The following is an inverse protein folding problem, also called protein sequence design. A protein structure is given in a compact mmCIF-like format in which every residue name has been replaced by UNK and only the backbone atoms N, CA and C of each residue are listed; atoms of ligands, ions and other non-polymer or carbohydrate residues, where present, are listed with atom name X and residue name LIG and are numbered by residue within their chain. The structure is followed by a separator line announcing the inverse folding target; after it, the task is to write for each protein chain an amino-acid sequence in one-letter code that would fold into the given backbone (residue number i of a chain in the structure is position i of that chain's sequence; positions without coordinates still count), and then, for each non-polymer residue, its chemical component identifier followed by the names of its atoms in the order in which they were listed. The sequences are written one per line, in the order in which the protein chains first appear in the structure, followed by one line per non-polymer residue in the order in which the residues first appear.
data_IF_711354049428
#
_entry.id   IF_711354049428
#
_cell.length_a   1.000
_cell.length_b   1.000
_cell.length_c   1.000
_cell.angle_alpha   90.00
_cell.angle_beta   90.00
_cell.angle_gamma   90.00
#
_symmetry.space_group_name_H-M   'P 1'
#
loop_
_entity.id
_entity.type
_entity.pdbx_description
1 polymer ?
#
# COMPACT_ATOMS: atom_id res chain seq x y z
N UNK A 1 -12.81 0.91 22.94
CA UNK A 1 -12.60 0.97 21.97
C UNK A 1 -11.97 1.63 20.97
N UNK A 2 -11.49 0.55 20.15
CA UNK A 2 -10.57 1.33 19.22
C UNK A 2 -11.27 1.95 17.65
N UNK A 3 -10.54 2.48 17.27
CA UNK A 3 -10.77 3.44 16.03
C UNK A 3 -11.37 2.26 14.79
N UNK A 4 -10.64 1.10 14.70
CA UNK A 4 -11.43 -0.07 13.61
C UNK A 4 -12.07 -1.15 14.57
N UNK A 5 -13.00 -0.83 15.78
CA UNK A 5 -13.76 -1.57 16.12
C UNK A 5 -14.71 -2.40 15.58
N UNK A 6 -14.73 -3.42 15.37
CA UNK A 6 -15.70 -4.39 14.78
C UNK A 6 -15.37 -4.18 12.74
N UNK A 7 -13.98 -3.41 12.44
CA UNK A 7 -14.21 -3.65 11.13
C UNK A 7 -13.31 -4.73 10.93
N UNK A 8 -13.53 -5.12 9.41
CA UNK A 8 -12.53 -6.57 8.77
C UNK A 8 -11.33 -5.65 7.97
N UNK A 9 -10.32 -5.68 7.82
CA UNK A 9 -9.83 -5.18 7.09
C UNK A 9 -8.54 -6.06 6.31
N UNK A 10 -8.60 -6.17 5.15
CA UNK A 10 -7.86 -6.91 4.21
C UNK A 10 -6.54 -6.48 3.60
N UNK A 11 -5.16 -6.31 4.34
CA UNK A 11 -3.94 -6.32 4.03
C UNK A 11 -2.93 -6.73 3.23
N UNK A 12 -2.54 -6.55 1.77
CA UNK A 12 -1.94 -6.78 1.17
C UNK A 12 -0.58 -5.99 0.87
N UNK A 13 0.46 -7.42 0.56
CA UNK A 13 1.76 -6.93 -0.08
C UNK A 13 2.88 -7.24 1.75
N UNK A 14 2.34 -7.88 2.77
CA UNK A 14 2.85 -8.00 3.56
C UNK A 14 3.91 -9.24 4.04
N UNK A 15 5.59 -8.59 3.85
CA UNK A 15 6.25 -9.64 3.20
C UNK A 15 7.07 -10.20 4.31
N UNK A 16 7.62 -8.87 5.50
CA UNK A 16 8.38 -8.83 6.62
C UNK A 16 7.83 -7.78 7.73
N UNK A 17 8.23 -8.01 8.79
CA UNK A 17 8.37 -7.39 9.80
C UNK A 17 8.59 -5.87 9.94
N UNK A 18 9.40 -5.58 9.26
CA UNK A 18 10.25 -4.20 8.76
C UNK A 18 9.06 -3.79 7.02
N UNK A 19 7.98 -4.22 7.09
CA UNK A 19 7.41 -3.70 5.40
C UNK A 19 6.06 -2.62 6.57
N UNK A 20 5.26 -1.84 5.83
CA UNK A 20 4.51 -1.39 5.80
C UNK A 20 3.24 -1.68 6.64
N UNK A 21 3.17 -3.08 5.76
CA UNK A 21 2.19 -3.55 5.70
C UNK A 21 2.12 -4.56 7.39
N UNK A 22 2.95 -4.58 7.75
CA UNK A 22 2.94 -4.83 9.10
C UNK A 22 2.64 -4.85 9.84
N UNK A 23 3.10 -3.38 10.04
CA UNK A 23 3.04 -2.16 11.03
C UNK A 23 1.62 -1.93 11.15
N UNK A 24 0.86 -1.97 9.80
CA UNK A 24 -0.64 -1.44 9.53
C UNK A 24 -1.57 -2.44 10.05
N UNK A 25 -1.10 -3.99 9.96
CA UNK A 25 -2.12 -5.17 10.19
C UNK A 25 -2.01 -5.07 11.69
N UNK A 26 -0.74 -4.95 12.85
CA UNK A 26 -0.19 -4.90 13.85
C UNK A 26 -1.37 -3.87 14.66
N UNK A 27 -1.19 -2.69 13.82
CA UNK A 27 -1.95 -1.56 14.38
C UNK A 27 -3.42 -1.37 14.44
N UNK A 28 -3.51 -2.18 13.07
CA UNK A 28 -5.67 -2.25 12.95
C UNK A 28 -5.96 -2.89 13.88
N UNK A 29 -4.91 -4.57 14.40
CA UNK A 29 -5.78 -5.34 15.27
C UNK A 29 -5.87 -4.83 16.42
N UNK A 30 -4.74 -3.74 17.06
CA UNK A 30 -4.60 -3.76 18.36
C UNK A 30 -5.86 -2.58 18.04
N UNK A 31 -6.24 -2.13 16.94
CA UNK A 31 -7.36 -0.72 17.36
C UNK A 31 -8.88 -1.16 17.11
N UNK A 32 -9.05 -2.67 16.84
CA UNK A 32 -10.31 -3.64 17.09
C UNK A 32 -10.34 -4.33 15.32
N UNK A 33 -10.00 -4.03 14.85
CA UNK A 33 -10.30 -5.01 13.44
C UNK A 33 -9.73 -6.17 13.12
N UNK A 34 -10.73 -6.67 12.89
CA UNK A 34 -10.40 -8.07 12.10
C UNK A 34 -9.47 -8.30 11.15
N UNK A 35 -8.36 -8.90 10.99
CA UNK A 35 -7.32 -8.49 9.61
C UNK A 35 -7.47 -9.73 8.98
N UNK A 36 -7.26 -9.85 7.61
CA UNK A 36 -6.68 -10.81 6.87
C UNK A 36 -5.60 -9.99 5.71
N UNK A 37 -4.81 -10.94 5.86
CA UNK A 37 -3.14 -10.34 5.51
C UNK A 37 -3.07 -11.20 3.89
N UNK A 38 -2.42 -11.09 2.87
CA UNK A 38 -2.19 -11.51 1.47
C UNK A 38 -0.58 -11.15 1.02
N UNK A 39 -0.25 -12.41 0.51
CA UNK A 39 0.91 -12.21 -0.52
C UNK A 39 1.46 -13.06 -1.67
N UNK A 40 2.44 -13.63 -2.17
CA UNK A 40 2.41 -14.29 -3.09
C UNK A 40 3.75 -15.12 -3.71
N UNK A 41 3.69 -16.17 -4.14
CA UNK A 41 4.46 -17.07 -4.71
C UNK A 41 5.91 -17.04 -3.85
N UNK A 42 6.81 -17.05 -3.77
CA UNK A 42 8.00 -17.10 -2.80
C UNK A 42 7.59 -16.18 -1.56
N UNK A 43 6.96 -15.04 -1.56
CA UNK A 43 7.31 -13.96 -0.50
C UNK A 43 5.98 -15.00 0.69
N UNK A 44 5.41 -16.33 0.27
CA UNK A 44 4.32 -16.60 1.32
C UNK A 44 4.78 -17.43 2.27
N UNK A 45 6.24 -17.98 2.17
CA UNK A 45 6.98 -18.67 3.20
C UNK A 45 7.62 -17.65 4.59
N UNK A 46 7.80 -16.37 3.69
CA UNK A 46 8.52 -14.98 4.95
C UNK A 46 7.00 -14.74 5.42
N UNK A 47 6.28 -14.60 4.90
CA UNK A 47 4.91 -13.96 5.57
C UNK A 47 4.04 -14.85 6.64
N UNK A 48 4.29 -16.18 6.05
CA UNK A 48 3.84 -16.91 7.37
C UNK A 48 4.38 -17.26 8.29
N UNK A 49 5.85 -17.18 8.48
CA UNK A 49 6.64 -16.62 9.52
C UNK A 49 6.37 -15.50 10.38
N UNK A 50 6.24 -14.24 9.78
CA UNK A 50 6.36 -13.20 10.23
C UNK A 50 4.84 -12.60 10.89
N UNK A 51 3.71 -13.62 10.14
CA UNK A 51 2.35 -13.03 10.60
C UNK A 51 1.99 -13.88 12.21
N UNK A 52 2.97 -14.68 12.69
CA UNK A 52 2.92 -15.47 14.38
C UNK A 52 3.31 -14.29 15.01
N UNK A 53 3.90 -13.45 15.01
CA UNK A 53 3.95 -12.27 15.72
C UNK A 53 3.09 -11.45 15.95
N UNK A 54 1.91 -11.15 15.31
CA UNK A 54 0.90 -11.08 15.17
C UNK A 54 -0.17 -11.59 16.27
N UNK A 55 -1.31 -10.91 16.88
CA UNK A 55 -2.10 -11.27 18.34
C UNK A 55 -3.54 -10.57 18.07
N UNK A 56 -4.32 -11.79 17.35
CA UNK A 56 -4.38 -12.72 16.96
C UNK A 56 -3.77 -12.98 15.75
N UNK A 57 -3.09 -13.93 15.39
CA UNK A 57 -2.37 -14.42 14.47
C UNK A 57 -3.81 -14.23 13.04
N UNK A 58 -3.25 -13.73 11.74
CA UNK A 58 -4.11 -13.41 11.02
C UNK A 58 -4.13 -14.22 10.11
N UNK A 59 -5.35 -14.66 8.90
CA UNK A 59 -5.18 -15.65 8.09
C UNK A 59 -4.25 -14.83 6.90
N UNK A 60 -3.71 -15.54 6.36
CA UNK A 60 -2.77 -15.68 5.36
C UNK A 60 -3.45 -16.02 4.45
N UNK A 61 -3.40 -15.05 3.07
CA UNK A 61 -3.95 -15.35 1.89
C UNK A 61 -3.02 -15.20 0.77
N UNK A 62 -2.73 -16.32 -0.39
CA UNK A 62 -2.28 -15.97 -1.28
C UNK A 62 -3.18 -15.10 -2.96
N UNK A 63 -2.35 -14.64 -3.15
CA UNK A 63 -2.64 -13.13 -3.55
C UNK A 63 -1.72 -12.35 -4.65
N UNK A 64 -1.38 -13.29 -5.56
CA UNK A 64 -0.75 -12.49 -6.72
C UNK A 64 -1.92 -11.18 -7.74
N UNK A 65 -1.51 -10.08 -6.95
CA UNK A 65 -2.40 -9.47 -9.09
C UNK A 65 -2.24 -9.47 -10.29
N UNK A 66 -1.55 -10.34 -10.51
CA UNK A 66 -1.29 -10.52 -12.09
C UNK A 66 -1.91 -11.38 -12.91
N UNK A 67 -2.49 -12.02 -11.35
CA UNK A 67 -2.93 -13.76 -11.80
C UNK A 67 -4.72 -13.12 -11.82
N UNK A 68 -5.22 -13.74 -12.84
CA UNK A 68 -6.51 -13.50 -13.23
C UNK A 68 -7.48 -14.21 -11.92
N UNK A 69 -7.52 -15.21 -11.70
CA UNK A 69 -8.12 -16.54 -10.85
C UNK A 69 -7.91 -15.90 -9.25
N UNK A 70 -6.48 -15.27 -9.09
CA UNK A 70 -6.12 -14.86 -7.49
C UNK A 70 -7.41 -13.54 -7.43
N UNK A 71 -7.60 -12.73 -8.61
CA UNK A 71 -8.59 -12.05 -8.10
C UNK A 71 -9.93 -12.50 -8.22
N UNK A 72 -10.57 -12.91 -9.11
CA UNK A 72 -11.73 -13.01 -9.57
C UNK A 72 -12.47 -14.24 -8.25
N UNK A 73 -11.32 -15.33 -7.40
CA UNK A 73 -11.77 -15.90 -6.31
C UNK A 73 -11.91 -15.17 -5.26
N UNK A 74 -11.30 -13.95 -5.20
CA UNK A 74 -10.72 -13.65 -3.48
C UNK A 74 -12.34 -13.12 -2.69
N UNK A 75 -13.02 -12.45 -3.43
CA UNK A 75 -14.08 -12.97 -2.35
C UNK A 75 -14.50 -14.29 -1.85
N UNK A 76 -14.75 -15.07 -2.68
CA UNK A 76 -14.81 -16.32 -1.86
C UNK A 76 -14.06 -16.68 -0.99
N UNK A 77 -12.72 -16.52 -1.09
CA UNK A 77 -11.50 -17.03 -0.78
C UNK A 77 -11.65 -16.47 0.74
N UNK A 78 -11.92 -14.76 0.74
CA UNK A 78 -11.82 -13.94 2.09
C UNK A 78 -13.29 -15.12 3.33
N UNK A 79 -14.18 -15.58 2.16
CA UNK A 79 -15.38 -15.95 3.15
C UNK A 79 -15.18 -16.44 3.71
N UNK A 80 -14.46 -18.05 3.32
CA UNK A 80 -13.79 -19.25 3.61
C UNK A 80 -12.70 -19.00 4.92
N UNK A 81 -12.43 -17.71 4.43
CA UNK A 81 -11.20 -17.30 6.48
C UNK A 81 -12.20 -16.77 7.22
N UNK A 82 -13.65 -16.57 6.78
CA UNK A 82 -14.48 -15.90 8.13
C UNK A 82 -14.53 -14.34 7.54
N UNK A 83 -14.28 -13.81 6.74
CA UNK A 83 -14.56 -12.52 6.57
C UNK A 83 -15.45 -12.29 5.37
N UNK A 84 -16.40 -12.50 5.81
CA UNK A 84 -17.89 -12.12 5.02
C UNK A 84 -18.23 -10.52 4.76
N UNK A 85 -17.66 -9.46 5.02
CA UNK A 85 -17.56 -8.44 4.67
C UNK A 85 -16.41 -7.67 4.81
N UNK A 86 -15.81 -6.39 4.24
CA UNK A 86 -14.40 -5.72 3.89
C UNK A 86 -15.16 -4.51 4.30
N UNK A 87 -14.45 -3.75 5.38
CA UNK A 87 -14.53 -2.48 5.35
C UNK A 87 -13.37 -1.68 5.12
N UNK A 88 -12.37 -2.13 4.76
CA UNK A 88 -10.55 -1.76 4.64
C UNK A 88 -10.17 -2.63 3.72
N UNK A 89 -9.57 -2.03 2.59
CA UNK A 89 -8.40 -2.64 2.00
C UNK A 89 -6.95 -1.63 2.05
N UNK A 90 -6.24 -2.33 2.10
CA UNK A 90 -5.33 -1.80 2.23
C UNK A 90 -3.99 -2.60 0.65
N UNK A 91 -3.70 -1.50 -0.37
CA UNK A 91 -2.42 -2.03 -1.52
C UNK A 91 -1.40 -1.47 -0.70
N UNK A 92 -0.74 -2.21 -0.55
CA UNK A 92 0.80 -2.43 -0.18
C UNK A 92 2.00 -2.98 -1.59
N UNK A 93 0.88 -2.80 -2.46
CA UNK A 93 2.15 -3.22 -3.55
C UNK A 93 2.53 -2.93 -4.91
N UNK A 94 3.74 -2.94 -4.87
CA UNK A 94 4.68 -2.08 -5.91
C UNK A 94 5.40 -2.90 -6.82
N UNK A 95 5.89 -3.03 -7.67
CA UNK A 95 7.19 -3.94 -8.55
C UNK A 95 7.52 -2.83 -9.96
N UNK A 96 8.82 -2.78 -9.66
CA UNK A 96 9.51 -2.41 -10.91
C UNK A 96 10.55 -3.41 -11.59
N UNK A 97 11.41 -3.79 -12.15
CA UNK A 97 12.38 -4.59 -12.61
C UNK A 97 13.83 -3.36 -12.34
N UNK A 98 13.99 -3.63 -11.12
CA UNK A 98 15.44 -2.67 -10.63
C UNK A 98 16.65 -2.62 -11.44
N UNK A 99 16.77 -4.25 -12.30
CA UNK A 99 17.83 -4.29 -13.45
C UNK A 99 17.39 -3.36 -14.75
N UNK A 100 16.32 -3.40 -14.94
CA UNK A 100 16.50 -2.39 -16.29
C UNK A 100 15.51 -1.16 -16.65
N UNK A 101 14.54 -0.91 -15.09
CA UNK A 101 13.48 0.67 -15.49
C UNK A 101 13.60 1.23 -14.22
N UNK A 102 15.00 1.15 -13.53
CA UNK A 102 15.43 1.76 -12.13
C UNK A 102 16.71 1.96 -11.72
N UNK A 103 17.28 3.23 -11.00
CA UNK A 103 18.86 3.27 -10.98
C UNK A 103 19.71 3.97 -12.35
N UNK A 104 18.66 5.18 -12.77
CA UNK A 104 19.10 6.31 -13.47
C UNK A 104 18.78 4.96 -15.08
N UNK A 105 18.30 4.28 -15.24
CA UNK A 105 17.56 3.69 -16.71
C UNK A 105 16.17 3.81 -16.94
N UNK A 106 15.96 4.90 -17.23
CA UNK A 106 14.80 5.70 -17.80
C UNK A 106 14.67 5.58 -19.19
N UNK A 107 15.74 5.98 -20.01
CA UNK A 107 15.31 6.11 -21.10
C UNK A 107 15.80 4.88 -22.62
N UNK A 108 16.19 3.61 -21.36
CA UNK A 108 16.61 2.86 -21.76
C UNK A 108 15.73 1.51 -21.27
N UNK A 109 15.01 1.42 -20.23
CA UNK A 109 13.94 0.46 -20.21
C UNK A 109 13.35 -0.59 -20.82
N UNK A 110 12.71 -1.80 -20.73
CA UNK A 110 12.16 -1.96 -21.93
C UNK A 110 10.54 -2.11 -22.00
N UNK A 111 10.04 -1.63 -23.22
CA UNK A 111 8.55 -1.46 -22.73
C UNK A 111 7.78 -2.77 -22.18
N UNK A 112 7.91 -3.99 -21.80
CA UNK A 112 7.59 -5.04 -21.27
C UNK A 112 7.78 -4.77 -19.81
N UNK A 113 9.07 -4.32 -19.43
CA UNK A 113 9.08 -4.05 -17.78
C UNK A 113 8.26 -2.48 -17.29
N UNK A 114 8.45 -1.75 -18.17
CA UNK A 114 7.41 -0.18 -18.30
C UNK A 114 5.75 -0.89 -18.24
N UNK A 115 5.56 -1.82 -18.78
CA UNK A 115 3.78 -2.14 -18.42
C UNK A 115 3.70 -2.99 -17.42
N UNK A 116 4.63 -3.90 -17.03
CA UNK A 116 4.76 -4.88 -15.92
C UNK A 116 4.50 -3.61 -14.52
N UNK A 117 5.44 -2.21 -14.38
CA UNK A 117 5.75 -1.57 -14.04
C UNK A 117 4.22 -0.98 -13.42
N UNK A 118 3.68 -0.77 -14.29
CA UNK A 118 2.42 0.38 -14.66
C UNK A 118 1.81 -0.47 -13.58
N UNK A 119 1.30 -1.88 -14.47
CA UNK A 119 0.22 -3.16 -14.35
C UNK A 119 0.08 -3.47 -12.71
N UNK A 120 1.03 -3.68 -12.63
CA UNK A 120 1.52 -4.11 -11.07
C UNK A 120 1.56 -3.06 -9.59
N UNK A 121 2.08 -1.84 -10.07
CA UNK A 121 1.99 -0.67 -9.08
C UNK A 121 0.64 0.06 -8.80
N UNK A 122 -0.31 0.20 -10.52
CA UNK A 122 -0.78 1.25 -10.19
C UNK A 122 -2.36 0.51 -10.42
N UNK A 123 -2.61 -0.29 -11.88
CA UNK A 123 -3.35 -0.66 -12.36
C UNK A 123 -4.06 -1.86 -11.37
N UNK A 124 -3.33 -2.51 -10.75
CA UNK A 124 -3.67 -3.10 -9.09
C UNK A 124 -4.62 -2.75 -8.34
N UNK A 125 -4.93 -1.64 -8.40
CA UNK A 125 -4.88 -0.72 -7.06
C UNK A 125 -6.68 -0.73 -7.43
N UNK A 126 -7.11 -1.20 -8.63
CA UNK A 126 -8.68 -1.05 -9.37
C UNK A 126 -8.66 -2.71 -9.36
N UNK A 127 -7.62 -3.90 -9.50
CA UNK A 127 -8.20 -4.83 -9.58
C UNK A 127 -8.49 -5.27 -8.44
N UNK A 128 -7.67 -5.11 -7.54
CA UNK A 128 -7.91 -5.50 -6.02
C UNK A 128 -9.30 -5.02 -5.49
N UNK A 129 -9.52 -3.49 -5.97
CA UNK A 129 -10.83 -2.94 -5.18
C UNK A 129 -12.17 -3.26 -5.81
N UNK A 130 -12.04 -4.11 -6.57
CA UNK A 130 -12.93 -4.49 -7.32
C UNK A 130 -13.27 -5.67 -7.19
N UNK A 131 -12.33 -6.57 -6.69
CA UNK A 131 -12.30 -8.29 -6.55
C UNK A 131 -12.90 -8.24 -5.15
N UNK A 132 -12.36 -6.90 -3.84
CA UNK A 132 -13.39 -7.02 -2.64
C UNK A 132 -14.25 -6.05 -2.74
N UNK A 133 -14.93 -5.42 -3.74
CA UNK A 133 -16.30 -4.66 -4.00
C UNK A 133 -17.24 -5.87 -3.50
N UNK A 134 -17.23 -7.06 -3.87
CA UNK A 134 -18.71 -8.04 -4.19
C UNK A 134 -18.79 -7.99 -1.83
N UNK A 135 -18.30 -8.09 -1.62
CA UNK A 135 -18.13 -8.02 0.11
C UNK A 135 -17.78 -6.36 0.76
N UNK A 136 -17.81 -5.21 0.44
CA UNK A 136 -17.88 -3.67 0.69
C UNK A 136 -19.36 -3.31 0.65
N UNK A 137 -20.12 -4.10 1.38
CA UNK A 137 -21.40 -3.65 0.95
C UNK A 137 -22.03 -2.71 1.65
N UNK A 138 -21.74 -2.14 2.85
CA UNK A 138 -21.92 -0.81 3.72
C UNK A 138 -20.82 0.12 3.42
N UNK A 139 -20.05 0.02 2.08
CA UNK A 139 -18.88 1.12 1.65
C UNK A 139 -17.79 0.77 1.75
N UNK A 140 -16.70 1.24 2.12
CA UNK A 140 -15.44 1.24 3.02
C UNK A 140 -14.11 2.06 2.84
N UNK A 141 -13.42 1.93 2.72
CA UNK A 141 -12.19 2.62 2.81
C UNK A 141 -11.26 1.90 1.87
N UNK A 142 -10.38 2.32 1.16
CA UNK A 142 -9.14 1.46 0.36
C UNK A 142 -7.95 2.46 0.03
N UNK A 143 -7.15 2.25 0.42
CA UNK A 143 -5.95 3.18 1.35
C UNK A 143 -4.84 1.92 0.29
N UNK A 144 -3.83 3.29 -0.55
CA UNK A 144 -2.58 2.78 -1.29
C UNK A 144 -1.49 3.33 -0.75
N UNK A 145 -0.54 2.75 -1.04
CA UNK A 145 0.66 3.35 -0.27
C UNK A 145 1.79 4.13 -1.89
N UNK A 146 1.97 5.28 -1.73
CA UNK A 146 2.81 6.14 -2.71
C UNK A 146 4.14 6.09 -2.34
N UNK A 147 4.67 6.78 -3.21
CA UNK A 147 6.22 7.84 -2.50
C UNK A 147 5.29 8.82 -3.84
N UNK A 148 5.31 10.14 -3.10
CA UNK A 148 4.99 11.60 -3.99
C UNK A 148 5.77 11.92 -5.38
N UNK A 149 5.22 11.59 -6.31
CA UNK A 149 5.39 11.42 -7.82
C UNK A 149 5.18 13.13 -8.25
N UNK A 150 4.91 14.11 -7.88
CA UNK A 150 4.60 15.41 -7.99
C UNK A 150 6.17 15.85 -8.75
N UNK A 151 7.73 15.30 -8.15
CA UNK A 151 8.68 15.54 -8.64
C UNK A 151 9.24 14.31 -9.43
N UNK A 152 10.36 14.40 -10.14
CA UNK A 152 11.34 13.54 -10.52
C UNK A 152 12.38 13.14 -9.60
N UNK A 153 12.27 12.02 -8.56
CA UNK A 153 13.24 11.57 -7.26
C UNK A 153 14.46 10.59 -8.81
N UNK A 154 15.47 10.98 -7.93
CA UNK A 154 16.48 10.28 -8.56
C UNK A 154 16.66 8.78 -8.38
N UNK A 155 17.08 8.13 -9.68
CA UNK A 155 16.97 6.73 -9.32
C UNK A 155 15.65 5.82 -8.80
N UNK A 156 14.60 6.57 -9.11
CA UNK A 156 13.19 6.42 -8.87
C UNK A 156 12.56 5.82 -10.34
N UNK A 157 13.00 6.61 -11.09
CA UNK A 157 12.25 6.35 -12.87
C UNK A 157 11.32 5.64 -12.61
N UNK A 158 11.04 4.66 -13.53
CA UNK A 158 9.63 4.07 -14.00
C UNK A 158 8.56 4.06 -12.68
N UNK A 159 9.65 3.46 -11.32
CA UNK A 159 8.41 3.70 -10.29
C UNK A 159 7.72 4.82 -10.21
N UNK A 160 8.81 5.64 -10.07
CA UNK A 160 8.25 7.38 -10.49
C UNK A 160 7.14 7.53 -10.95
N UNK A 161 6.92 6.79 -12.20
CA UNK A 161 5.73 7.10 -13.39
C UNK A 161 4.56 6.70 -12.73
N UNK A 162 4.80 4.61 -12.56
CA UNK A 162 4.09 4.20 -11.87
C UNK A 162 3.11 4.38 -10.56
N UNK A 163 3.99 5.31 -9.92
CA UNK A 163 3.41 6.05 -8.70
C UNK A 163 2.17 7.02 -9.42
N UNK A 164 2.69 7.90 -10.24
CA UNK A 164 1.79 8.87 -10.76
C UNK A 164 0.56 8.37 -11.23
N UNK A 165 0.96 7.42 -11.84
CA UNK A 165 -0.23 6.45 -12.39
C UNK A 165 -1.27 5.96 -11.32
N UNK A 166 -0.59 5.23 -10.28
CA UNK A 166 -1.38 5.07 -8.77
C UNK A 166 -2.05 6.33 -8.29
N UNK A 167 -1.59 7.38 -8.45
CA UNK A 167 -2.09 8.27 -7.79
C UNK A 167 -3.17 8.97 -8.59
N UNK A 168 -3.19 8.77 -9.90
CA UNK A 168 -4.45 9.22 -10.72
C UNK A 168 -5.55 8.32 -10.42
N UNK A 169 -5.17 7.18 -10.93
CA UNK A 169 -5.83 5.73 -10.59
C UNK A 169 -6.92 6.20 -9.02
N UNK A 170 -6.30 6.66 -7.83
CA UNK A 170 -6.83 6.73 -6.71
C UNK A 170 -8.03 7.60 -6.92
N UNK A 171 -7.70 8.89 -7.53
CA UNK A 171 -9.02 9.65 -7.69
C UNK A 171 -10.04 8.99 -8.61
N UNK A 172 -9.48 8.19 -9.80
CA UNK A 172 -10.85 7.92 -10.74
C UNK A 172 -11.67 6.84 -9.70
N UNK A 173 -11.01 5.96 -8.97
CA UNK A 173 -11.47 5.35 -7.86
C UNK A 173 -12.45 6.00 -6.99
N UNK A 174 -11.88 6.93 -6.37
CA UNK A 174 -12.69 7.62 -5.66
C UNK A 174 -14.00 8.52 -6.59
N UNK A 175 -14.00 8.68 -7.47
CA UNK A 175 -15.02 9.38 -8.51
C UNK A 175 -16.01 8.12 -8.78
N UNK A 176 -15.91 6.59 -9.17
CA UNK A 176 -16.50 5.96 -9.69
C UNK A 176 -16.98 5.54 -8.32
N UNK A 177 -16.40 4.58 -7.16
CA UNK A 177 -16.77 4.43 -6.33
C UNK A 177 -17.37 5.07 -5.04
N UNK A 178 -17.18 5.97 -5.15
CA UNK A 178 -17.76 7.26 -4.11
C UNK A 178 -19.50 7.36 -3.87
N UNK A 179 -19.98 6.71 -4.71
CA UNK A 179 -21.49 6.68 -4.67
C UNK A 179 -22.05 5.79 -4.15
N UNK A 180 -20.98 4.69 -3.81
CA UNK A 180 -21.29 3.52 -3.24
C UNK A 180 -20.44 3.55 -2.08
N UNK A 181 -20.30 4.20 -1.46
CA UNK A 181 -19.69 4.88 -0.35
C UNK A 181 -18.58 4.45 0.08
N UNK A 182 -17.42 4.11 -0.74
CA UNK A 182 -16.21 3.45 -0.85
C UNK A 182 -15.36 4.60 -1.42
N UNK A 183 -14.38 4.58 -0.15
CA UNK A 183 -13.47 6.04 -0.41
C UNK A 183 -12.14 5.02 -0.79
N UNK A 184 -11.41 6.23 -1.57
CA UNK A 184 -9.88 5.91 -2.26
C UNK A 184 -9.10 7.16 -1.77
N UNK A 185 -7.94 6.67 -1.01
CA UNK A 185 -7.25 7.69 -0.67
C UNK A 185 -5.70 6.90 -0.44
N UNK A 186 -4.84 7.53 -0.54
CA UNK A 186 -3.39 7.17 -0.90
C UNK A 186 -2.41 7.76 0.37
N UNK A 187 -1.51 7.07 0.73
CA UNK A 187 -0.24 7.45 1.79
C UNK A 187 0.87 7.64 1.46
N UNK A 188 1.41 8.69 0.69
CA UNK A 188 2.88 9.10 0.38
C UNK A 188 3.66 9.27 1.72
N UNK A 189 4.19 8.01 1.85
CA UNK A 189 5.57 8.07 2.64
C UNK A 189 6.55 8.52 2.31
N UNK A 190 7.84 8.94 3.58
CA UNK A 190 8.78 9.00 3.19
C UNK A 190 9.68 7.78 3.20
N UNK A 191 11.39 8.02 2.92
CA UNK A 191 11.68 6.61 2.63
C UNK A 191 12.16 5.90 4.00
N UNK A 192 11.30 4.17 4.21
CA UNK A 192 11.29 3.66 4.76
C UNK A 192 12.41 2.20 4.62
N UNK A 193 13.23 1.60 5.71
CA UNK A 193 14.02 0.90 5.49
C UNK A 193 13.31 -0.68 5.60
N UNK A 194 12.60 -0.46 4.24
CA UNK A 194 12.05 -2.10 4.01
C UNK A 194 12.69 -2.78 3.16
N UNK A 195 12.38 -3.95 2.69
CA UNK A 195 12.82 -4.42 1.22
C UNK A 195 12.49 -4.05 0.26
N UNK A 196 11.46 -3.75 0.26
CA UNK A 196 10.96 -2.90 -1.42
C UNK A 196 12.22 -1.77 -1.69
N UNK A 197 12.28 -0.97 -0.12
CA UNK A 197 13.31 0.32 -0.56
C UNK A 197 14.84 -0.31 -1.30
N UNK A 198 15.35 -1.50 -0.06
CA UNK A 198 16.74 -2.06 -0.49
C UNK A 198 16.88 -2.60 -1.96
N UNK A 199 15.76 -2.71 -2.87
CA UNK A 199 15.52 -3.45 -4.29
C UNK A 199 15.29 -1.52 -5.28
N UNK A 200 15.83 -0.69 -4.51
CA UNK A 200 16.23 0.42 -5.36
C UNK A 200 17.51 1.16 -5.54
N UNK A 201 17.65 0.68 -6.79
CA UNK A 201 19.60 1.36 -6.53
C UNK A 201 19.85 2.81 -6.42
N UNK A 202 20.73 2.62 -5.50
CA UNK A 202 20.91 4.26 -4.75
C UNK A 202 19.81 5.15 -4.00
N UNK A 203 18.89 4.16 -3.03
CA UNK A 203 18.14 4.60 -2.41
C UNK A 203 18.41 5.00 -1.39
N UNK A 204 19.79 5.05 -0.71
CA UNK A 204 20.54 5.36 0.30
C UNK A 204 20.16 7.07 0.39
N UNK A 205 20.69 7.93 -0.62
CA UNK A 205 20.49 9.09 -0.70
C UNK A 205 19.43 9.62 -0.39
N UNK A 206 18.26 9.18 -0.34
CA UNK A 206 17.08 9.46 -0.16
C UNK A 206 17.18 9.62 1.94
N UNK A 207 17.63 8.62 2.40
CA UNK A 207 18.08 8.97 3.90
C UNK A 207 18.58 10.41 4.11
N UNK A 208 19.71 10.90 3.34
CA UNK A 208 20.40 12.18 3.89
C UNK A 208 19.51 13.13 3.21
N UNK A 209 18.78 12.96 1.97
CA UNK A 209 17.96 14.15 1.86
C UNK A 209 16.80 14.61 2.78
N UNK A 210 16.07 13.07 3.85
CA UNK A 210 15.36 13.46 4.93
C UNK A 210 15.93 14.08 6.07
N UNK A 211 17.22 13.00 6.38
CA UNK A 211 17.67 13.70 7.40
C UNK A 211 18.34 15.29 7.29
N UNK A 212 18.30 15.75 6.41
CA UNK A 212 18.98 17.25 6.22
C UNK A 212 17.50 18.31 6.22
N UNK A 213 16.52 17.58 5.87
CA UNK A 213 15.15 18.99 5.16
C UNK A 213 13.81 18.24 5.55
N UNK A 214 13.76 17.25 6.06
CA UNK A 214 12.61 16.66 7.04
C UNK A 214 12.43 17.78 7.49
N UNK A 215 11.26 18.58 8.19
CA UNK A 215 11.44 19.83 9.34
C UNK A 215 11.33 19.12 10.51
N UNK A 216 10.19 17.94 10.63
CA UNK A 216 10.24 17.37 12.06
C UNK A 216 10.95 16.05 12.17
N UNK A 217 12.10 15.34 11.37
CA UNK A 217 13.09 15.06 10.88
C UNK A 217 12.49 13.76 9.89
N UNK A 218 13.10 12.47 10.26
CA UNK A 218 12.85 11.38 9.67
C UNK A 218 13.73 10.19 10.17
N UNK A 219 12.51 8.90 11.00
CA UNK A 219 13.32 7.99 11.22
C UNK A 219 13.06 6.85 10.21
N UNK A 220 13.94 6.64 9.26
CA UNK A 220 13.98 5.45 8.10
C UNK A 220 13.12 4.41 8.91
N UNK A 221 13.87 3.92 10.31
CA UNK A 221 13.51 2.74 10.74
C UNK A 221 12.15 2.59 11.37
N UNK A 222 11.39 3.55 11.41
CA UNK A 222 10.10 3.61 12.34
C UNK A 222 8.85 4.24 11.04
N UNK A 223 8.57 2.98 10.95
CA UNK A 223 6.97 2.71 10.15
C UNK A 223 5.49 2.73 10.84
N UNK A 224 5.61 3.19 12.04
CA UNK A 224 4.42 3.17 13.04
C UNK A 224 3.96 4.97 12.54
N UNK A 225 4.52 6.13 12.06
CA UNK A 225 3.20 7.70 11.67
C UNK A 225 3.36 6.63 10.27
N UNK A 226 3.38 6.22 8.94
CA UNK A 226 2.74 5.98 8.13
C UNK A 226 1.56 5.23 8.29
N UNK A 227 1.69 4.00 8.92
CA UNK A 227 0.98 2.12 9.46
C UNK A 227 -0.38 3.28 10.61
N UNK A 228 -0.07 4.49 10.99
CA UNK A 228 -0.97 5.10 11.55
C UNK A 228 -2.01 6.18 10.74
N UNK A 229 -1.73 6.67 9.73
CA UNK A 229 -1.88 7.37 8.71
C UNK A 229 -3.02 6.34 8.09
N UNK A 230 -2.29 4.93 7.55
CA UNK A 230 -3.32 4.15 7.05
C UNK A 230 -4.40 3.72 8.00
N UNK A 231 -4.09 3.63 8.88
CA UNK A 231 -5.31 3.02 10.19
C UNK A 231 -6.46 4.41 10.16
N UNK A 232 -5.60 5.44 10.53
CA UNK A 232 -7.10 6.75 10.36
C UNK A 232 -7.77 6.94 8.79
N UNK A 233 -7.28 6.35 7.36
CA UNK A 233 -7.87 6.69 6.60
C UNK A 233 -8.58 5.57 6.51
N UNK A 234 -8.82 4.29 7.13
CA UNK A 234 -9.48 2.87 6.75
C UNK A 234 -10.47 3.18 8.01
N UNK A 235 -10.50 4.23 9.08
CA UNK A 235 -10.93 4.38 10.01
C UNK A 235 -12.55 5.56 9.97
N UNK A 236 -13.66 5.79 10.95
CA UNK A 236 -14.89 6.74 10.06
C UNK A 236 -14.55 8.01 10.69
N UNK A 237 -12.87 8.71 10.70
CA UNK A 237 -12.45 9.54 11.24
C UNK A 237 -12.34 10.31 10.01
N UNK A 238 -12.37 9.87 8.78
CA UNK A 238 -12.47 10.76 7.46
C UNK A 238 -13.69 10.18 6.19
N UNK A 239 -14.69 10.53 7.37
CA UNK A 239 -16.16 10.00 6.05
C UNK A 239 -15.86 10.53 4.93
N UNK A 240 -16.26 11.82 5.22
CA UNK A 240 -15.50 12.98 3.68
C UNK A 240 -14.39 13.38 3.10
N UNK A 241 -13.39 12.28 3.16
CA UNK A 241 -12.16 12.31 2.21
C UNK A 241 -11.78 11.28 1.39
N UNK A 242 -11.76 11.90 0.21
CA UNK A 242 -11.58 10.48 -0.92
C UNK A 242 -10.74 11.39 -1.81
N UNK A 243 -10.03 10.33 -3.02
CA UNK A 243 -8.91 10.89 -3.63
C UNK A 243 -7.91 11.91 -3.22
N UNK A 244 -7.65 11.37 -2.03
CA UNK A 244 -6.45 12.32 -1.33
C UNK A 244 -5.47 11.81 -1.52
N UNK A 245 -4.05 12.49 -1.33
CA UNK A 245 -2.85 12.14 -1.13
C UNK A 245 -2.32 12.25 0.08
N UNK A 246 -2.33 11.60 1.28
CA UNK A 246 -1.93 12.33 2.73
C UNK A 246 -0.47 11.68 3.04
N UNK A 247 0.40 13.19 2.93
CA UNK A 247 2.18 12.95 3.06
C UNK A 247 2.21 12.66 4.71
N UNK A 248 3.06 11.83 4.82
CA UNK A 248 3.57 11.03 5.91
C UNK A 248 4.88 11.37 5.63
N UNK A 249 5.70 12.11 5.66
CA UNK A 249 7.46 12.14 5.25
C UNK A 249 7.87 12.79 5.99
N UNK A 250 7.61 13.46 7.09
CA UNK A 250 8.09 14.99 8.21
C UNK A 250 8.29 16.04 7.42
N UNK A 251 6.84 16.35 6.78
CA UNK A 251 6.96 17.60 5.90
C UNK A 251 7.78 17.73 4.97
N UNK A 252 8.83 17.31 4.28
CA UNK A 252 9.65 17.25 3.57
C UNK A 252 8.71 17.37 2.04
N UNK A 253 7.90 17.61 1.43
CA UNK A 253 6.91 17.92 0.29
C UNK A 253 6.67 19.34 0.29
N UNK A 254 6.48 19.76 1.63
CA UNK A 254 5.72 21.42 1.93
C UNK A 254 7.31 22.07 2.24
N UNK A 255 8.66 22.00 2.04
CA UNK A 255 9.53 22.74 1.58
C UNK A 255 10.07 22.91 0.68
N UNK A 256 11.08 24.04 0.35
CA UNK A 256 11.64 24.29 -0.91
C UNK A 256 12.79 23.64 -0.41
N UNK A 257 14.34 24.09 -2.07
CA UNK A 257 15.13 23.61 -2.24
C UNK A 257 16.09 24.55 -1.07
#
# INVERSE_FOLDING_TARGET
MGILDGKNVLVTGLTHNTSIAYEVARIAQAEGAKVVVSNFGRAMRLSNRVIQKLEPVPPLLELDVSEADHLTTLADRLREVGMDRVDGVVHSIAFANAATSMGGKFLEAPGADVDAAVRISAYSLVSLAMACKPLMTEGGSVVGLTFDATVAWPAYDWMGVAKAALESTSRYLARYLGPEGIRSNLVAAGPLETIAKKAIPGAEAFNDVWGQRAPLGWDAKDNGPTAKAVVALLSDFFPATTGEIVHVDGGLHAVGA
#
